data_IF_129031558213
#
_entry.id   IF_129031558213
#
_cell.length_a   1.000
_cell.length_b   1.000
_cell.length_c   1.000
_cell.angle_alpha   90.00
_cell.angle_beta   90.00
_cell.angle_gamma   90.00
#
_symmetry.space_group_name_H-M   'P 1'
#
loop_
_entity.id
_entity.type
_entity.pdbx_description
1 polymer ?
#
# COMPACT_ATOMS: atom_id res chain seq x y z
N UNK A 1 9.82 2.25 7.35
CA UNK A 1 9.16 0.89 7.13
C UNK A 1 7.76 0.81 7.17
N UNK A 2 7.32 -0.12 5.97
CA UNK A 2 6.57 -0.80 5.52
C UNK A 2 5.32 -0.99 6.69
N UNK A 3 4.25 -0.68 6.41
CA UNK A 3 2.81 -1.61 7.28
C UNK A 3 3.37 -3.13 7.21
N UNK A 4 3.10 -3.46 6.40
CA UNK A 4 3.37 -5.08 6.64
C UNK A 4 4.61 -5.54 7.60
N UNK A 5 5.20 -5.43 7.55
CA UNK A 5 6.49 -5.23 8.00
C UNK A 5 6.79 -4.94 9.75
N UNK A 6 5.85 -3.59 10.17
CA UNK A 6 5.79 -3.51 11.59
C UNK A 6 4.25 -4.46 12.08
N UNK A 7 3.27 -5.05 10.94
CA UNK A 7 2.37 -6.24 11.59
C UNK A 7 3.67 -7.21 11.88
N UNK A 8 4.21 -8.00 11.25
CA UNK A 8 5.34 -9.28 11.27
C UNK A 8 6.06 -9.07 12.23
N UNK A 9 6.28 -7.77 12.86
CA UNK A 9 7.45 -7.03 14.36
C UNK A 9 6.23 -7.90 15.25
N UNK A 10 4.90 -7.22 15.38
CA UNK A 10 4.08 -7.32 16.37
C UNK A 10 3.93 -8.88 16.59
N UNK A 11 3.68 -9.57 15.42
CA UNK A 11 2.92 -11.25 15.46
C UNK A 11 4.28 -11.61 15.91
N UNK A 12 5.81 -11.23 15.26
CA UNK A 12 6.97 -12.15 15.99
C UNK A 12 7.28 -11.60 17.81
N UNK A 13 6.41 -10.69 17.89
CA UNK A 13 6.66 -10.41 19.41
C UNK A 13 5.40 -10.42 20.29
N UNK A 14 4.32 -11.53 19.82
CA UNK A 14 2.98 -11.46 20.50
C UNK A 14 3.22 -11.53 22.45
N UNK A 15 4.42 -12.19 22.81
CA UNK A 15 4.52 -12.33 24.21
C UNK A 15 4.78 -11.17 24.84
N UNK A 16 5.33 -9.69 24.42
CA UNK A 16 5.70 -8.71 24.63
C UNK A 16 4.53 -7.61 24.33
N UNK A 17 4.40 -7.27 22.69
CA UNK A 17 2.92 -6.78 22.49
C UNK A 17 1.83 -7.40 22.41
N UNK A 18 1.25 -7.05 23.15
CA UNK A 18 -0.60 -7.56 23.48
C UNK A 18 -1.50 -6.26 22.81
N UNK A 19 -2.83 -6.96 23.09
CA UNK A 19 -3.97 -5.92 22.19
C UNK A 19 -3.12 -4.63 21.48
N UNK A 20 -2.65 -5.59 20.30
CA UNK A 20 -2.85 -4.56 19.24
C UNK A 20 -3.56 -4.62 18.66
N UNK A 21 -4.22 -3.40 18.03
CA UNK A 21 -5.24 -2.52 16.97
C UNK A 21 -4.98 -2.20 15.53
N UNK A 22 -5.62 -2.76 14.67
CA UNK A 22 -5.48 -1.94 13.57
C UNK A 22 -6.88 -0.97 13.23
N UNK A 23 -6.45 0.15 12.94
CA UNK A 23 -7.88 0.83 12.60
C UNK A 23 -7.21 1.48 11.31
N UNK A 24 -8.53 1.63 10.45
CA UNK A 24 -8.36 2.18 8.72
C UNK A 24 -9.74 2.73 8.86
N UNK A 25 -9.79 3.27 7.62
CA UNK A 25 -11.30 3.76 7.08
C UNK A 25 -11.63 2.76 6.11
N UNK A 26 -12.82 1.90 5.93
CA UNK A 26 -13.28 1.13 5.65
C UNK A 26 -13.81 1.70 4.30
N UNK A 27 -14.93 2.57 4.51
CA UNK A 27 -15.46 3.67 2.94
C UNK A 27 -14.44 3.79 1.99
N UNK A 28 -13.70 4.83 2.77
CA UNK A 28 -12.51 5.19 2.10
C UNK A 28 -11.22 5.02 2.82
N UNK A 29 -10.17 4.22 1.91
CA UNK A 29 -9.04 3.83 2.75
C UNK A 29 -7.90 4.95 2.42
N UNK A 30 -8.36 5.51 0.96
CA UNK A 30 -7.08 6.22 1.09
C UNK A 30 -7.28 7.97 1.79
N UNK A 31 -8.65 8.18 2.27
CA UNK A 31 -9.00 9.39 2.93
C UNK A 31 -8.04 9.32 4.41
N UNK A 32 -8.25 8.36 5.10
CA UNK A 32 -7.25 8.68 6.50
C UNK A 32 -6.36 7.65 6.79
N UNK A 33 -4.73 7.82 6.88
CA UNK A 33 -3.66 7.08 7.65
C UNK A 33 -4.46 5.74 7.97
N UNK A 34 -3.72 4.89 8.19
CA UNK A 34 -3.26 3.25 8.59
C UNK A 34 -2.59 3.67 9.75
N UNK A 35 -3.59 2.84 11.23
CA UNK A 35 -3.17 3.22 12.24
C UNK A 35 -2.40 1.82 13.22
N UNK A 36 -1.37 1.48 13.40
CA UNK A 36 -1.13 -0.01 14.27
C UNK A 36 -1.36 1.16 15.72
N UNK A 37 -2.34 0.36 16.75
CA UNK A 37 -2.47 0.80 18.08
C UNK A 37 -2.04 0.35 19.13
N UNK A 38 -0.61 0.13 19.60
CA UNK A 38 -0.23 -0.30 20.73
C UNK A 38 -0.96 0.19 22.08
N UNK A 39 -2.22 -0.54 22.31
CA UNK A 39 -2.81 0.12 23.40
C UNK A 39 -1.96 0.04 24.52
N UNK A 40 -1.69 -0.59 25.38
CA UNK A 40 -1.19 -1.21 26.13
C UNK A 40 0.52 -0.48 26.35
N UNK A 41 1.05 -0.13 25.45
CA UNK A 41 2.12 0.15 24.95
C UNK A 41 2.53 2.07 25.22
N UNK A 42 0.70 2.85 25.09
CA UNK A 42 0.87 4.22 24.76
C UNK A 42 1.85 4.32 23.43
N UNK A 43 1.39 3.90 22.35
CA UNK A 43 2.17 4.39 21.03
C UNK A 43 0.98 3.67 20.25
N UNK A 44 1.10 4.98 19.21
CA UNK A 44 0.57 4.70 17.68
C UNK A 44 1.50 5.15 16.51
N UNK A 45 1.54 4.04 15.56
CA UNK A 45 2.25 4.06 14.48
C UNK A 45 1.18 4.62 13.55
N UNK A 46 1.27 5.85 12.33
CA UNK A 46 0.72 6.05 11.81
C UNK A 46 1.17 5.82 10.19
N UNK A 47 0.82 5.21 9.58
CA UNK A 47 0.88 5.14 8.49
C UNK A 47 0.13 5.75 6.86
N UNK A 48 1.29 6.71 6.21
CA UNK A 48 0.15 6.81 4.73
C UNK A 48 -0.16 5.84 4.19
N UNK A 49 -1.79 6.44 4.19
CA UNK A 49 -2.68 5.75 3.23
C UNK A 49 -2.44 5.11 1.72
N UNK A 50 -1.59 5.78 1.22
CA UNK A 50 -1.02 5.25 -0.07
C UNK A 50 -0.10 4.70 0.33
N UNK A 51 0.87 4.97 0.57
CA UNK A 51 2.39 4.53 0.19
C UNK A 51 2.21 3.57 1.69
N UNK A 52 1.61 3.35 2.29
CA UNK A 52 1.17 2.28 3.82
C UNK A 52 3.07 2.29 4.33
N UNK A 53 3.67 3.51 4.37
CA UNK A 53 4.75 3.76 4.78
C UNK A 53 4.32 4.56 5.93
N UNK A 54 5.77 4.25 7.46
CA UNK A 54 5.43 5.10 8.66
C UNK A 54 5.51 6.20 8.34
N UNK A 55 4.73 6.99 8.84
CA UNK A 55 4.85 8.82 8.45
C UNK A 55 4.97 9.49 10.16
N UNK A 56 4.09 8.62 10.96
CA UNK A 56 4.16 9.76 12.48
C UNK A 56 4.11 8.67 13.19
N UNK A 57 5.00 8.77 14.32
CA UNK A 57 4.95 7.63 15.49
C UNK A 57 4.15 8.65 16.64
N UNK A 58 3.02 8.54 17.37
CA UNK A 58 2.35 9.20 18.09
C UNK A 58 2.32 8.27 19.13
N UNK A 59 3.16 9.35 20.29
CA UNK A 59 2.96 8.58 21.99
C UNK A 59 1.85 9.51 22.75
N UNK A 60 0.94 8.70 22.96
CA UNK A 60 -0.38 9.18 23.38
C UNK A 60 -0.38 9.13 25.00
N UNK A 61 0.23 7.94 25.73
CA UNK A 61 0.39 7.50 27.07
C UNK A 61 2.06 7.80 27.45
N UNK A 62 2.14 9.26 27.74
CA UNK A 62 4.17 9.18 28.08
C UNK A 62 4.05 8.74 29.60
N UNK A 63 3.58 8.66 30.06
CA UNK A 63 3.65 7.40 31.40
C UNK A 63 4.37 6.53 31.32
N UNK A 64 3.95 5.26 29.90
CA UNK A 64 3.99 3.99 29.97
C UNK A 64 5.45 4.08 29.54
N UNK A 65 6.07 4.84 28.97
CA UNK A 65 7.24 5.00 28.36
C UNK A 65 8.57 5.69 28.85
N UNK A 66 9.42 4.95 28.54
CA UNK A 66 10.58 5.97 29.83
C UNK A 66 11.04 6.28 28.37
N UNK A 67 11.37 7.40 28.02
CA UNK A 67 12.26 8.54 27.08
C UNK A 67 13.08 9.36 27.60
N UNK A 68 13.74 9.56 26.46
CA UNK A 68 15.18 10.16 27.05
C UNK A 68 15.61 10.93 25.96
N UNK A 69 16.57 12.31 25.80
CA UNK A 69 17.13 13.03 24.94
C UNK A 69 18.87 12.73 25.04
N UNK A 70 19.15 12.59 24.62
CA UNK A 70 20.84 13.07 24.84
C UNK A 70 21.59 12.68 26.40
N UNK A 71 21.00 11.23 26.09
CA UNK A 71 21.14 10.92 27.68
C UNK A 71 20.18 11.05 28.97
N UNK A 72 19.74 12.47 28.60
CA UNK A 72 18.54 12.83 29.78
C UNK A 72 16.90 12.59 29.64
N UNK A 73 16.63 11.63 30.90
CA UNK A 73 15.24 11.04 31.01
C UNK A 73 14.50 12.69 31.32
N UNK A 74 13.37 12.78 30.42
CA UNK A 74 12.42 13.67 30.62
C UNK A 74 11.37 13.40 30.24
N UNK A 75 10.45 12.18 30.66
CA UNK A 75 9.60 11.06 30.81
C UNK A 75 9.88 9.55 30.99
N UNK A 76 9.35 9.62 32.39
CA UNK A 76 9.30 8.04 32.98
C UNK A 76 8.50 8.12 33.78
N UNK A 77 8.04 7.19 35.03
CA UNK A 77 7.34 6.87 35.98
C UNK A 77 7.87 7.77 37.00
N UNK A 78 9.15 8.18 37.08
CA UNK A 78 9.62 8.86 38.35
C UNK A 78 9.80 10.59 38.10
N UNK A 79 9.84 10.78 36.73
CA UNK A 79 9.54 11.75 36.00
C UNK A 79 8.86 12.15 34.73
N UNK A 80 7.95 14.01 35.33
CA UNK A 80 6.51 13.96 34.68
C UNK A 80 7.41 15.05 33.31
N UNK A 81 6.54 14.44 32.58
CA UNK A 81 7.05 15.52 31.37
C UNK A 81 6.36 17.05 30.98
N UNK A 82 6.92 18.10 31.97
CA UNK A 82 6.62 19.42 32.21
C UNK A 82 7.16 19.49 31.20
N UNK A 83 6.42 21.38 30.80
CA UNK A 83 7.08 22.27 29.93
C UNK A 83 8.41 22.61 30.10
N UNK A 84 8.63 22.88 31.50
CA UNK A 84 9.91 23.08 32.04
C UNK A 84 11.09 22.08 31.63
N UNK A 85 10.92 21.03 31.94
CA UNK A 85 11.74 19.51 31.95
C UNK A 85 11.66 19.33 30.48
N UNK A 86 10.84 20.00 29.73
CA UNK A 86 10.98 19.60 27.78
C UNK A 86 11.53 20.71 27.90
N UNK A 87 11.70 22.00 27.85
CA UNK A 87 12.69 23.31 27.22
C UNK A 87 13.76 22.97 28.01
N UNK A 88 14.30 22.05 29.15
CA UNK A 88 15.47 22.00 30.05
C UNK A 88 16.27 21.01 29.21
N UNK A 89 15.31 19.65 28.76
CA UNK A 89 16.11 18.82 28.02
C UNK A 89 16.39 19.40 26.31
N UNK A 90 15.17 19.56 25.86
CA UNK A 90 15.84 20.10 24.15
C UNK A 90 16.44 21.25 24.14
N UNK A 91 16.07 22.25 24.83
CA UNK A 91 16.53 23.37 24.16
C UNK A 91 15.26 24.73 24.02
N UNK A 92 16.04 25.83 23.26
CA UNK A 92 15.54 26.52 22.56
C UNK A 92 14.67 26.21 21.32
N UNK A 93 13.49 26.37 21.42
CA UNK A 93 12.29 26.07 20.45
C UNK A 93 11.66 27.25 19.53
N UNK A 94 10.94 26.87 18.74
CA UNK A 94 9.83 27.90 18.06
C UNK A 94 8.97 28.29 19.04
N UNK A 95 8.49 29.44 19.02
CA UNK A 95 7.13 30.07 19.83
C UNK A 95 5.93 28.99 19.52
N UNK A 96 5.29 28.41 20.75
CA UNK A 96 4.60 27.09 20.64
C UNK A 96 3.04 27.88 20.23
N UNK A 97 1.91 27.21 19.85
CA UNK A 97 1.05 27.56 18.96
C UNK A 97 -0.39 26.94 19.85
N UNK A 98 -0.94 27.91 20.41
CA UNK A 98 -1.95 27.54 20.94
C UNK A 98 -3.51 27.65 20.18
N UNK A 99 -4.13 26.54 19.91
CA UNK A 99 -5.57 26.33 19.14
C UNK A 99 -6.51 26.56 20.90
N UNK A 100 -7.30 27.70 20.87
CA UNK A 100 -8.29 28.12 21.76
C UNK A 100 -9.24 26.65 21.23
N UNK A 101 -10.10 26.54 20.53
CA UNK A 101 -11.05 25.60 20.15
C UNK A 101 -10.58 24.42 20.58
N UNK A 102 -9.37 23.75 20.66
CA UNK A 102 -9.16 22.57 21.08
C UNK A 102 -8.38 22.13 22.53
N UNK A 103 -8.35 23.76 23.15
CA UNK A 103 -7.45 23.81 24.22
C UNK A 103 -6.05 23.20 24.87
N UNK A 104 -5.04 23.48 23.47
CA UNK A 104 -4.21 22.35 23.43
C UNK A 104 -3.34 23.40 22.93
N UNK A 105 -1.92 23.38 23.84
CA UNK A 105 -0.82 24.44 23.33
C UNK A 105 -0.08 23.49 22.62
N UNK A 106 0.30 23.47 21.47
CA UNK A 106 1.52 22.41 20.54
C UNK A 106 2.64 23.25 21.02
N UNK A 107 3.78 22.37 21.08
CA UNK A 107 5.31 23.16 21.15
C UNK A 107 6.00 22.48 19.75
N UNK A 108 6.69 23.01 19.04
CA UNK A 108 7.35 22.46 17.75
C UNK A 108 8.72 22.14 17.66
N UNK A 109 9.38 20.97 17.53
CA UNK A 109 10.73 21.00 17.38
C UNK A 109 10.72 20.59 15.94
N UNK A 110 12.07 20.39 15.12
CA UNK A 110 11.86 19.57 14.13
C UNK A 110 12.13 18.57 13.79
N UNK A 111 11.13 17.74 13.63
CA UNK A 111 11.27 16.25 13.55
C UNK A 111 9.89 15.48 14.59
N UNK A 112 9.60 16.78 15.91
CA UNK A 112 9.11 16.27 16.84
C UNK A 112 8.33 17.86 17.55
N UNK A 113 6.44 17.18 17.98
CA UNK A 113 6.04 18.06 18.51
C UNK A 113 4.99 17.56 19.88
N UNK A 114 5.00 18.25 20.64
CA UNK A 114 4.87 18.17 22.12
C UNK A 114 3.11 19.02 22.66
N UNK A 115 2.20 18.21 22.95
CA UNK A 115 0.62 18.37 22.71
C UNK A 115 0.67 18.11 24.57
N UNK A 116 0.04 20.02 24.67
CA UNK A 116 0.11 20.09 26.13
C UNK A 116 -1.70 20.80 26.36
N UNK A 117 -2.49 19.93 27.28
CA UNK A 117 -4.09 20.39 27.25
C UNK A 117 -3.73 21.44 28.41
N UNK A 118 -4.50 22.40 28.00
CA UNK A 118 -4.83 24.16 28.55
C UNK A 118 -5.58 24.66 28.83
N UNK A 119 -6.34 24.46 29.88
CA UNK A 119 -7.94 25.68 29.83
C UNK A 119 -7.80 26.59 29.34
N UNK A 120 -7.07 27.61 29.46
CA UNK A 120 -7.15 28.95 29.43
C UNK A 120 -5.16 29.19 29.19
N UNK A 121 -5.07 29.86 28.21
CA UNK A 121 -3.71 30.77 28.24
C UNK A 121 -3.72 32.05 27.75
N UNK A 122 -3.51 32.33 28.70
CA UNK A 122 -3.51 34.78 28.70
C UNK A 122 -3.21 34.81 26.95
N UNK A 123 -3.51 35.06 26.16
CA UNK A 123 -2.83 35.71 24.95
C UNK A 123 -1.50 37.29 25.51
N UNK A 124 -0.22 36.95 24.95
CA UNK A 124 0.23 37.76 24.07
C UNK A 124 0.99 37.18 22.88
N UNK A 125 0.17 37.88 21.26
CA UNK A 125 0.40 37.52 19.95
C UNK A 125 1.71 37.49 19.58
N UNK A 126 2.82 37.28 20.56
CA UNK A 126 4.77 36.88 20.18
C UNK A 126 4.82 36.43 21.70
N UNK A 127 5.27 35.37 22.18
CA UNK A 127 5.56 34.91 22.98
C UNK A 127 7.39 34.62 22.85
N UNK A 128 8.10 35.53 23.37
CA UNK A 128 9.42 35.60 23.39
C UNK A 128 9.53 34.60 24.46
N UNK A 129 9.51 33.05 24.68
CA UNK A 129 9.91 32.09 25.79
C UNK A 129 9.08 31.71 26.31
N UNK A 130 9.41 30.41 26.29
CA UNK A 130 8.17 29.45 27.32
C UNK A 130 7.77 29.71 28.80
N UNK A 131 8.88 30.71 29.37
CA UNK A 131 8.38 31.23 30.44
C UNK A 131 7.65 32.70 31.24
N UNK A 132 6.48 33.15 29.93
CA UNK A 132 5.53 34.21 29.50
C UNK A 132 4.09 33.29 29.18
N UNK A 133 3.92 32.08 29.42
CA UNK A 133 2.37 31.86 29.43
C UNK A 133 2.10 31.39 31.02
N UNK A 134 1.23 32.48 31.33
CA UNK A 134 1.06 31.80 32.51
C UNK A 134 -0.21 31.52 32.55
N UNK A 135 -0.62 29.98 33.47
CA UNK A 135 -0.94 29.53 33.68
C UNK A 135 -1.97 29.29 35.01
N UNK A 136 -3.16 29.10 34.48
CA UNK A 136 -4.22 29.49 35.27
C UNK A 136 -4.18 28.90 36.83
N UNK A 137 -3.03 27.87 37.30
CA UNK A 137 -3.23 27.11 38.71
C UNK A 137 -1.57 27.48 39.09
N UNK A 138 -0.74 27.99 37.83
CA UNK A 138 0.64 28.36 38.63
C UNK A 138 1.39 27.00 38.12
N UNK A 139 0.90 25.40 38.20
CA UNK A 139 1.32 24.34 37.74
C UNK A 139 2.20 24.40 36.37
N UNK A 140 3.14 24.17 35.89
CA UNK A 140 3.76 23.74 34.71
C UNK A 140 2.67 23.01 33.79
N UNK A 141 2.26 22.96 32.79
CA UNK A 141 1.45 21.87 31.96
C UNK A 141 2.20 20.61 31.54
N UNK A 142 2.08 19.38 31.95
CA UNK A 142 2.02 18.11 31.59
C UNK A 142 1.92 17.31 29.83
N UNK A 143 2.32 17.40 29.36
CA UNK A 143 2.64 16.44 27.96
C UNK A 143 2.02 15.64 28.14
N UNK A 144 0.50 16.25 27.07
CA UNK A 144 -0.06 14.48 27.09
C UNK A 144 -0.29 13.59 26.31
N UNK A 145 0.86 14.12 24.72
CA UNK A 145 1.43 13.61 23.99
C UNK A 145 2.28 14.10 23.30
N UNK A 146 3.49 13.07 22.62
CA UNK A 146 4.21 13.56 21.89
C UNK A 146 4.52 13.03 20.35
N UNK A 147 4.67 13.80 19.45
CA UNK A 147 4.42 13.26 18.31
C UNK A 147 6.29 13.49 17.10
N UNK A 148 6.65 12.04 16.90
CA UNK A 148 7.57 11.77 16.20
C UNK A 148 7.37 11.90 14.29
N UNK A 149 8.27 12.39 13.59
CA UNK A 149 7.66 12.86 12.27
C UNK A 149 8.88 13.52 11.56
N UNK A 150 9.04 13.28 10.06
CA UNK A 150 10.02 13.31 9.08
C UNK A 150 9.21 14.94 9.03
N UNK A 151 9.74 16.19 8.80
CA UNK A 151 9.37 17.65 8.46
C UNK A 151 9.28 18.56 9.46
N UNK A 152 8.87 19.70 8.79
CA UNK A 152 8.60 20.22 9.69
C UNK A 152 7.44 20.95 10.63
N UNK A 153 6.63 20.38 10.11
CA UNK A 153 5.41 20.29 10.66
C UNK A 153 4.74 19.20 10.52
N UNK A 154 3.61 18.55 12.03
CA UNK A 154 3.11 17.57 11.73
C UNK A 154 1.75 17.06 10.42
N UNK A 155 1.32 18.75 10.00
CA UNK A 155 0.49 18.39 8.81
C UNK A 155 1.36 18.42 7.54
N UNK A 156 2.38 18.76 7.32
CA UNK A 156 3.01 18.53 5.80
C UNK A 156 4.28 17.59 6.51
N UNK A 157 4.03 16.48 7.20
CA UNK A 157 4.68 14.79 7.35
C UNK A 157 4.80 14.35 5.95
N UNK A 158 5.53 13.89 5.61
CA UNK A 158 5.55 12.52 4.71
C UNK A 158 6.65 11.83 4.91
N UNK A 159 6.04 10.07 4.84
CA UNK A 159 7.26 9.13 4.95
C UNK A 159 8.41 9.65 4.65
N UNK A 160 9.21 9.09 5.64
CA UNK A 160 11.07 9.04 4.86
C UNK A 160 11.10 8.10 4.05
N UNK A 161 12.12 8.93 2.96
CA UNK A 161 12.70 7.87 1.97
C UNK A 161 12.77 6.24 2.83
N UNK A 162 12.47 5.64 1.65
CA UNK A 162 13.44 3.79 1.73
C UNK A 162 14.45 3.67 2.19
N UNK A 163 15.19 3.00 3.45
CA UNK A 163 17.20 3.06 3.59
C UNK A 163 17.31 1.86 2.75
N UNK A 164 18.33 2.01 1.74
CA UNK A 164 17.97 0.76 0.39
C UNK A 164 18.66 -0.75 1.60
N UNK A 165 19.16 -0.39 2.79
CA UNK A 165 19.18 -1.75 3.05
C UNK A 165 17.73 -2.55 3.96
N UNK A 166 16.85 -1.56 3.74
CA UNK A 166 15.17 -2.22 3.72
C UNK A 166 14.68 -2.93 2.78
N UNK A 167 15.91 -3.01 1.69
CA UNK A 167 15.29 -3.91 0.10
C UNK A 167 15.53 -5.31 0.90
N UNK A 168 16.12 -5.70 1.06
CA UNK A 168 16.74 -7.23 1.74
C UNK A 168 17.32 -8.08 0.17
N UNK A 169 18.07 -7.41 -0.94
CA UNK A 169 18.05 -7.76 -2.06
C UNK A 169 16.89 -7.99 -3.17
N UNK A 170 15.57 -7.64 -2.32
CA UNK A 170 14.26 -7.30 -3.37
C UNK A 170 14.14 -5.96 -4.38
N UNK A 171 13.80 -6.16 -5.28
CA UNK A 171 13.25 -5.47 -6.61
C UNK A 171 12.17 -4.58 -5.80
N UNK A 172 11.92 -2.96 -5.72
CA UNK A 172 10.53 -2.52 -5.41
C UNK A 172 10.06 -1.83 -6.61
N UNK A 173 9.25 -1.97 -6.77
CA UNK A 173 7.83 -1.42 -8.36
C UNK A 173 8.19 0.36 -7.95
N UNK A 174 8.69 0.97 -8.72
CA UNK A 174 8.13 2.44 -8.42
C UNK A 174 6.63 2.64 -9.49
N UNK A 175 6.98 1.71 -10.82
CA UNK A 175 5.60 1.92 -11.55
C UNK A 175 5.46 0.97 -12.20
N UNK A 176 4.19 0.80 -12.81
CA UNK A 176 3.99 -0.09 -13.96
C UNK A 176 3.25 -0.01 -15.11
N UNK A 177 3.48 -0.25 -16.22
CA UNK A 177 3.09 0.36 -17.71
C UNK A 177 1.91 -1.29 -18.62
N UNK A 178 1.16 -1.09 -18.23
CA UNK A 178 0.22 -2.15 -19.28
C UNK A 178 0.60 -2.01 -20.33
N UNK A 179 1.36 -2.71 -21.36
CA UNK A 179 1.50 -2.70 -22.86
C UNK A 179 0.37 -3.17 -23.34
N UNK A 180 -0.58 -2.29 -23.93
CA UNK A 180 -1.60 -3.09 -25.00
C UNK A 180 -1.45 -2.43 -26.05
N UNK A 181 -1.41 -3.49 -27.88
CA UNK A 181 -1.33 -3.57 -29.14
C UNK A 181 -2.74 -4.20 -29.87
N UNK A 182 -3.05 -2.89 -30.81
CA UNK A 182 -4.24 -3.64 -31.04
C UNK A 182 -5.03 -4.04 -30.42
N UNK A 183 -5.90 -3.33 -29.16
CA UNK A 183 -6.90 -3.78 -28.46
C UNK A 183 -6.29 -5.00 -27.24
N UNK A 184 -5.17 -5.50 -27.65
CA UNK A 184 -5.20 -6.72 -26.57
C UNK A 184 -3.70 -6.90 -25.70
N UNK A 185 -3.81 -6.96 -24.54
CA UNK A 185 -2.67 -6.42 -23.89
C UNK A 185 -1.40 -7.80 -24.12
N UNK A 186 -0.27 -7.43 -24.46
CA UNK A 186 0.80 -8.11 -24.55
C UNK A 186 2.04 -8.22 -23.66
N UNK A 187 1.93 -7.32 -22.46
CA UNK A 187 2.60 -7.48 -21.46
C UNK A 187 2.64 -6.11 -20.57
N UNK A 188 3.57 -6.15 -19.37
CA UNK A 188 4.27 -5.00 -18.72
C UNK A 188 5.03 -4.39 -18.82
N UNK A 189 5.34 -2.80 -18.88
CA UNK A 189 6.93 -2.74 -18.03
C UNK A 189 7.13 -2.16 -17.05
N UNK A 190 8.12 -2.48 -15.89
CA UNK A 190 8.14 -2.40 -15.33
C UNK A 190 9.43 -1.12 -14.74
N UNK A 191 8.82 -0.23 -14.23
CA UNK A 191 10.21 0.67 -13.38
C UNK A 191 10.43 0.28 -11.96
N UNK A 192 11.71 -0.53 -11.67
CA UNK A 192 12.19 -1.07 -10.74
C UNK A 192 13.25 -0.90 -10.15
N UNK A 193 13.94 -0.44 -8.97
CA UNK A 193 14.43 -0.27 -7.92
C UNK A 193 15.20 -1.29 -7.24
N UNK A 194 16.62 -1.54 -7.15
CA UNK A 194 16.80 -2.69 -6.73
C UNK A 194 18.21 -2.33 -6.08
N UNK A 195 18.83 -3.08 -5.51
CA UNK A 195 20.27 -2.42 -4.98
C UNK A 195 21.55 -3.11 -6.07
N UNK A 196 22.12 -2.21 -6.22
CA UNK A 196 22.93 -2.21 -7.04
C UNK A 196 24.01 -2.90 -6.73
N UNK A 197 25.13 -3.61 -7.54
CA UNK A 197 26.29 -4.21 -7.09
C UNK A 197 27.36 -2.73 -6.61
N UNK A 198 28.18 -2.80 -5.84
CA UNK A 198 28.92 -1.65 -4.55
C UNK A 198 30.17 -1.99 -4.82
N UNK A 199 30.93 -1.43 -4.93
CA UNK A 199 32.88 -2.13 -4.97
C UNK A 199 32.90 -1.21 -3.64
N UNK A 200 31.82 -0.40 -2.92
CA UNK A 200 32.30 0.22 -1.70
C UNK A 200 31.02 -0.58 -0.57
N UNK A 201 31.47 -0.17 0.51
CA UNK A 201 30.55 -0.84 2.06
C UNK A 201 29.23 0.07 1.69
N UNK A 202 28.72 1.08 0.62
CA UNK A 202 27.72 1.85 0.81
C UNK A 202 26.82 0.88 -0.31
N UNK A 203 25.85 0.41 0.12
CA UNK A 203 24.90 0.36 -1.00
C UNK A 203 24.46 1.40 -1.89
N UNK A 204 24.63 1.03 -3.30
CA UNK A 204 23.63 2.30 -4.19
C UNK A 204 22.64 1.90 -4.94
N UNK A 205 21.36 2.40 -4.93
CA UNK A 205 19.85 2.63 -5.71
C UNK A 205 20.48 2.19 -6.97
N UNK A 206 19.85 1.33 -7.48
CA UNK A 206 20.10 1.03 -9.28
C UNK A 206 18.38 1.08 -9.39
N UNK A 207 18.25 1.87 -10.18
CA UNK A 207 16.83 1.77 -11.23
C UNK A 207 16.91 1.10 -12.42
N UNK A 208 15.82 0.47 -12.66
CA UNK A 208 16.35 -0.57 -14.10
C UNK A 208 14.51 -0.60 -14.63
N UNK A 209 14.78 -0.14 -15.95
CA UNK A 209 13.17 -0.54 -16.18
C UNK A 209 13.56 -1.97 -17.93
N UNK A 210 12.30 -2.67 -17.23
CA UNK A 210 12.10 -4.07 -17.52
C UNK A 210 10.90 -4.45 -18.27
N UNK A 211 11.04 -5.36 -19.44
CA UNK A 211 9.84 -5.39 -20.30
C UNK A 211 9.29 -7.00 -19.94
N UNK A 212 8.27 -7.09 -20.00
CA UNK A 212 7.79 -8.55 -19.99
C UNK A 212 6.58 -8.97 -20.94
N UNK A 213 6.50 -9.55 -21.30
CA UNK A 213 5.71 -10.19 -22.62
C UNK A 213 5.19 -11.34 -22.19
N UNK A 214 4.06 -11.90 -22.51
CA UNK A 214 3.37 -13.13 -22.55
C UNK A 214 3.96 -13.97 -23.23
N UNK A 215 3.96 -15.06 -23.05
CA UNK A 215 5.11 -16.15 -23.50
C UNK A 215 6.49 -16.32 -23.33
N UNK A 216 7.02 -15.08 -22.19
CA UNK A 216 7.91 -15.65 -22.24
C UNK A 216 8.51 -16.41 -20.95
N UNK A 217 9.87 -16.95 -20.69
CA UNK A 217 10.16 -18.36 -20.46
C UNK A 217 10.30 -17.98 -18.46
N UNK A 218 10.33 -19.07 -17.85
CA UNK A 218 10.43 -18.86 -16.27
C UNK A 218 11.56 -17.97 -16.27
N UNK A 219 12.77 -18.48 -17.21
CA UNK A 219 13.82 -18.61 -17.11
C UNK A 219 14.17 -16.76 -17.60
N UNK A 220 13.56 -16.32 -18.25
CA UNK A 220 13.51 -14.58 -18.51
C UNK A 220 12.76 -14.05 -17.48
N UNK A 221 11.76 -14.02 -17.29
CA UNK A 221 11.02 -13.51 -15.93
C UNK A 221 12.20 -13.31 -14.74
N UNK A 222 12.85 -14.76 -14.51
CA UNK A 222 14.18 -14.93 -13.16
C UNK A 222 15.44 -13.96 -13.22
N UNK A 223 15.77 -13.60 -14.64
CA UNK A 223 16.74 -12.60 -15.26
C UNK A 223 16.43 -11.71 -14.96
N UNK A 224 15.04 -10.98 -15.40
CA UNK A 224 14.92 -9.48 -15.22
C UNK A 224 14.37 -9.16 -13.87
N UNK A 225 13.27 -10.28 -13.08
CA UNK A 225 12.95 -9.55 -11.94
C UNK A 225 13.48 -10.54 -10.73
N UNK A 226 14.39 -11.54 -11.06
CA UNK A 226 15.21 -12.38 -10.10
C UNK A 226 14.44 -13.32 -9.72
N UNK A 227 14.46 -13.73 -8.34
CA UNK A 227 13.66 -15.04 -7.26
C UNK A 227 12.29 -14.30 -7.30
N UNK A 228 11.36 -15.53 -7.06
CA UNK A 228 9.71 -14.95 -7.02
C UNK A 228 10.46 -14.85 -5.01
N UNK A 229 9.16 -13.74 -4.50
CA UNK A 229 9.07 -14.49 -2.96
C UNK A 229 8.37 -15.77 -2.44
N UNK A 230 7.27 -16.28 -3.27
CA UNK A 230 6.89 -17.49 -3.26
C UNK A 230 6.56 -18.40 -5.11
N UNK A 231 6.43 -19.75 -4.66
CA UNK A 231 6.19 -20.40 -5.54
C UNK A 231 5.25 -21.20 -5.40
N UNK A 232 3.76 -20.92 -6.02
CA UNK A 232 2.68 -21.68 -5.74
C UNK A 232 2.02 -22.32 -7.09
N UNK A 233 1.67 -23.95 -6.48
CA UNK A 233 1.30 -24.55 -7.74
C UNK A 233 -0.22 -25.01 -7.72
N UNK A 234 -1.05 -25.12 -8.65
CA UNK A 234 -2.62 -24.63 -9.08
C UNK A 234 -2.71 -26.20 -9.16
N UNK A 235 -2.77 -27.07 -8.02
CA UNK A 235 -3.18 -27.92 -7.83
C UNK A 235 -4.89 -28.41 -8.75
N UNK A 236 -5.83 -27.59 -8.85
CA UNK A 236 -7.17 -27.17 -8.70
C UNK A 236 -7.37 -26.02 -9.74
N UNK A 237 -8.27 -26.79 -10.73
CA UNK A 237 -8.49 -25.65 -11.35
C UNK A 237 -9.97 -25.33 -11.61
N UNK A 238 -10.64 -25.03 -10.62
CA UNK A 238 -12.13 -24.83 -10.24
C UNK A 238 -12.91 -23.95 -11.22
N UNK A 239 -12.49 -23.43 -11.76
CA UNK A 239 -12.79 -22.63 -12.75
C UNK A 239 -13.20 -23.33 -14.13
N UNK A 240 -13.13 -24.65 -14.25
CA UNK A 240 -13.13 -25.34 -15.23
C UNK A 240 -13.94 -25.82 -15.69
N UNK A 241 -15.00 -26.04 -15.02
CA UNK A 241 -16.44 -25.90 -15.22
C UNK A 241 -17.33 -25.19 -16.06
N UNK A 242 -17.21 -24.22 -16.08
CA UNK A 242 -17.76 -23.02 -16.93
C UNK A 242 -17.14 -23.01 -18.59
N UNK A 243 -16.55 -23.89 -18.64
CA UNK A 243 -15.87 -24.23 -19.96
C UNK A 243 -16.80 -24.53 -21.02
N UNK A 244 -17.56 -24.30 -21.94
CA UNK A 244 -18.34 -25.45 -22.42
C UNK A 244 -17.88 -26.45 -22.98
N UNK A 245 -16.71 -26.65 -23.31
CA UNK A 245 -15.67 -28.18 -23.46
C UNK A 245 -15.13 -28.42 -22.27
N UNK A 246 -15.89 -28.46 -20.97
CA UNK A 246 -14.96 -29.40 -19.74
C UNK A 246 -14.69 -30.87 -19.71
N UNK A 247 -16.09 -31.05 -20.11
CA UNK A 247 -16.40 -32.62 -19.99
C UNK A 247 -15.23 -33.59 -21.56
N UNK A 248 -14.52 -32.79 -22.17
CA UNK A 248 -14.21 -33.04 -23.64
C UNK A 248 -12.79 -33.09 -23.13
N UNK A 249 -11.76 -32.25 -22.30
CA UNK A 249 -10.95 -32.16 -22.38
C UNK A 249 -9.89 -33.46 -21.11
N UNK A 250 -9.22 -34.04 -21.41
CA UNK A 250 -8.05 -34.94 -20.45
C UNK A 250 -7.83 -33.91 -19.33
N UNK A 251 -7.89 -34.58 -18.29
CA UNK A 251 -7.08 -34.22 -16.59
C UNK A 251 -5.53 -33.15 -17.41
N UNK A 252 -5.13 -31.67 -17.15
CA UNK A 252 -4.34 -31.19 -17.22
C UNK A 252 -2.62 -32.14 -16.43
N UNK A 253 -1.94 -32.81 -17.46
CA UNK A 253 -1.21 -34.04 -16.70
C UNK A 253 -0.06 -32.85 -16.17
N UNK A 254 -0.04 -31.60 -16.22
CA UNK A 254 0.92 -30.33 -15.32
C UNK A 254 -0.25 -29.16 -15.05
N UNK A 255 0.71 -29.01 -13.37
CA UNK A 255 -0.12 -28.01 -12.93
C UNK A 255 0.44 -26.86 -13.15
N UNK A 256 -0.32 -25.52 -13.76
CA UNK A 256 0.24 -24.21 -13.81
C UNK A 256 0.78 -23.85 -12.27
N UNK A 257 1.80 -22.68 -12.25
CA UNK A 257 2.15 -22.30 -11.12
C UNK A 257 2.46 -20.89 -11.14
N UNK A 258 2.33 -20.19 -10.03
CA UNK A 258 2.58 -18.66 -9.82
C UNK A 258 3.53 -18.16 -9.18
N UNK A 259 4.94 -17.45 -9.66
CA UNK A 259 5.63 -16.80 -9.14
C UNK A 259 4.79 -15.48 -8.36
N UNK A 260 5.15 -15.25 -7.02
CA UNK A 260 3.97 -14.48 -6.38
C UNK A 260 5.73 -13.67 -6.05
N UNK A 261 5.54 -11.95 -6.19
CA UNK A 261 6.28 -10.89 -6.12
C UNK A 261 5.74 -9.79 -5.25
N UNK A 262 5.92 -10.29 -3.90
CA UNK A 262 5.24 -9.15 -3.17
C UNK A 262 5.57 -8.13 -3.00
N UNK A 263 7.03 -7.91 -3.03
CA UNK A 263 6.99 -6.45 -3.13
C UNK A 263 7.10 -5.50 -4.52
N UNK A 264 6.81 -6.24 -5.22
CA UNK A 264 5.83 -5.32 -6.78
C UNK A 264 4.36 -5.41 -6.69
N UNK A 265 3.63 -6.21 -6.02
CA UNK A 265 2.39 -6.58 -6.13
C UNK A 265 2.05 -7.14 -7.03
N UNK A 266 3.20 -7.89 -7.81
CA UNK A 266 2.49 -8.55 -8.67
C UNK A 266 2.89 -10.34 -8.71
N UNK A 267 1.85 -10.68 -9.46
CA UNK A 267 1.79 -12.47 -9.46
C UNK A 267 2.33 -12.79 -10.96
N UNK A 268 2.96 -13.70 -11.18
CA UNK A 268 3.12 -13.90 -12.62
C UNK A 268 2.62 -15.34 -12.95
N UNK A 269 1.73 -15.84 -13.60
CA UNK A 269 0.95 -17.38 -13.52
C UNK A 269 1.94 -17.78 -15.08
N UNK A 270 2.76 -19.21 -14.78
CA UNK A 270 3.43 -20.13 -16.19
C UNK A 270 2.40 -21.25 -16.46
N UNK A 271 2.22 -21.24 -17.50
CA UNK A 271 1.78 -22.42 -17.90
C UNK A 271 2.56 -23.85 -17.40
N UNK A 272 2.02 -25.07 -17.01
CA UNK A 272 2.63 -26.03 -16.42
C UNK A 272 3.18 -26.75 -17.34
N UNK A 273 2.97 -26.82 -19.28
CA UNK A 273 3.71 -27.63 -19.61
C UNK A 273 4.64 -27.20 -20.33
N UNK A 274 4.57 -25.65 -21.05
CA UNK A 274 5.49 -25.38 -21.70
C UNK A 274 6.75 -24.23 -20.67
N UNK A 275 6.02 -23.90 -19.09
CA UNK A 275 7.05 -23.07 -18.33
C UNK A 275 6.67 -21.51 -18.82
N UNK A 276 5.39 -21.22 -19.65
CA UNK A 276 5.36 -19.89 -20.42
C UNK A 276 4.40 -18.79 -19.81
N UNK A 277 5.01 -17.40 -19.43
CA UNK A 277 3.95 -16.88 -19.24
C UNK A 277 2.62 -16.38 -20.12
N UNK A 278 1.54 -16.89 -18.95
CA UNK A 278 0.48 -16.28 -19.60
C UNK A 278 -0.68 -15.52 -18.70
N UNK A 279 -0.45 -15.11 -17.72
CA UNK A 279 -1.38 -13.81 -17.04
C UNK A 279 -0.44 -13.78 -16.08
N UNK A 280 -0.80 -12.13 -15.61
CA UNK A 280 -0.39 -11.51 -14.64
C UNK A 280 -1.73 -10.55 -13.63
N UNK A 281 -1.33 -10.86 -12.73
CA UNK A 281 -2.50 -10.19 -11.20
C UNK A 281 -1.59 -8.97 -10.41
N UNK A 282 -1.91 -8.26 -10.96
CA UNK A 282 -1.85 -6.69 -10.15
C UNK A 282 -2.57 -6.39 -9.03
N UNK A 283 -1.57 -6.30 -7.83
CA UNK A 283 -2.47 -5.91 -6.49
C UNK A 283 -2.76 -4.45 -6.11
N UNK A 284 -3.45 -4.06 -4.90
CA UNK A 284 -3.76 -2.89 -4.70
C UNK A 284 -3.43 -2.66 -3.54
N UNK A 285 -3.54 -4.04 -3.25
CA UNK A 285 -3.28 -3.88 -1.34
C UNK A 285 -3.97 -2.85 -0.73
N UNK A 286 -5.10 -2.78 -1.16
CA UNK A 286 -6.57 -1.97 0.30
C UNK A 286 -7.09 -2.75 1.24
N UNK A 287 -6.79 -2.06 2.56
CA UNK A 287 -7.47 -2.92 3.82
C UNK A 287 -8.93 -3.16 3.43
N UNK A 288 -9.44 -4.40 4.19
CA UNK A 288 -10.73 -4.52 3.60
C UNK A 288 -10.94 -5.98 2.37
N UNK A 289 -9.35 -6.07 1.99
CA UNK A 289 -9.20 -7.27 0.97
C UNK A 289 -8.52 -8.59 1.57
N UNK A 290 -9.04 -9.82 1.07
CA UNK A 290 -8.48 -10.95 1.76
C UNK A 290 -6.22 -11.28 1.56
N UNK A 291 -6.10 -10.19 0.71
CA UNK A 291 -4.77 -10.28 0.54
C UNK A 291 -3.61 -9.26 1.32
N UNK A 292 -4.76 -8.21 1.95
CA UNK A 292 -4.01 -6.87 2.62
C UNK A 292 -2.97 -7.24 3.45
N UNK A 293 -2.48 -6.88 3.41
CA UNK A 293 -1.01 -7.10 3.74
C UNK A 293 0.43 -7.96 3.54
N UNK A 294 -0.27 -8.72 2.37
CA UNK A 294 0.65 -9.89 2.03
C UNK A 294 1.33 -9.29 1.00
N UNK A 295 0.73 -7.96 0.05
CA UNK A 295 1.17 -7.31 -1.03
C UNK A 295 2.11 -5.98 -0.78
N UNK A 296 2.64 -5.07 -1.35
CA UNK A 296 2.81 -3.81 -1.77
C UNK A 296 1.98 -3.91 -2.96
N UNK A 297 1.78 -2.33 -3.02
CA UNK A 297 0.73 -2.13 -3.81
C UNK A 297 1.24 -1.72 -5.12
N UNK A 298 0.60 -2.33 -5.95
CA UNK A 298 1.21 -2.17 -7.68
C UNK A 298 0.73 -0.74 -8.26
N UNK A 299 1.80 0.05 -8.33
CA UNK A 299 1.86 1.44 -9.14
C UNK A 299 1.60 1.25 -10.73
N UNK A 300 0.23 0.68 -10.76
CA UNK A 300 0.12 0.26 -12.75
C UNK A 300 -0.94 1.44 -13.24
N UNK A 301 -0.05 1.45 -14.36
CA UNK A 301 -1.18 2.55 -15.06
C UNK A 301 -1.51 1.82 -16.74
N UNK A 302 -2.77 1.70 -16.61
CA UNK A 302 -3.71 0.67 -17.80
C UNK A 302 -4.49 1.45 -18.35
N UNK A 303 -4.03 1.48 -20.09
CA UNK A 303 -4.91 2.16 -20.65
C UNK A 303 -5.89 1.68 -21.28
N UNK A 304 -7.09 2.16 -21.17
CA UNK A 304 -8.53 1.25 -21.53
C UNK A 304 -9.35 2.33 -22.62
N UNK A 305 -9.80 1.66 -23.64
CA UNK A 305 -10.30 2.91 -24.90
C UNK A 305 -11.79 3.28 -23.95
N UNK A 306 -12.62 4.37 -23.94
CA UNK A 306 -14.01 4.75 -24.09
C UNK A 306 -14.64 4.11 -25.01
N UNK A 307 -15.66 3.74 -24.20
CA UNK A 307 -17.28 3.27 -25.07
C UNK A 307 -17.44 5.16 -26.04
N UNK A 308 -17.43 4.84 -27.35
CA UNK A 308 -18.05 5.90 -28.03
C UNK A 308 -19.09 6.39 -27.48
N UNK A 309 -19.21 7.89 -26.80
CA UNK A 309 -20.27 9.16 -26.61
C UNK A 309 -21.01 9.35 -27.79
N UNK A 310 -22.35 8.96 -27.67
CA UNK A 310 -23.29 8.90 -28.95
C UNK A 310 -24.10 10.50 -28.15
N UNK A 311 -23.00 11.33 -28.52
CA UNK A 311 -23.86 12.83 -28.49
C UNK A 311 -24.17 13.06 -29.67
N UNK A 312 -25.28 13.77 -30.11
CA UNK A 312 -26.14 14.39 -31.30
C UNK A 312 -25.48 14.50 -32.54
N UNK A 313 -25.82 14.17 -33.62
CA UNK A 313 -25.54 14.04 -35.16
C UNK A 313 -24.97 15.26 -35.67
N UNK A 314 -24.72 16.30 -34.93
CA UNK A 314 -24.48 17.72 -35.33
C UNK A 314 -23.05 17.92 -35.21
N UNK A 315 -21.92 17.40 -34.71
CA UNK A 315 -20.53 17.64 -34.17
C UNK A 315 -19.64 16.50 -35.20
N UNK A 316 -18.79 17.26 -35.78
CA UNK A 316 -17.82 16.04 -36.31
C UNK A 316 -16.72 15.50 -35.47
N UNK A 317 -17.10 14.18 -35.76
CA UNK A 317 -16.28 13.51 -34.77
C UNK A 317 -15.34 13.09 -34.79
N UNK A 318 -14.48 13.42 -33.78
CA UNK A 318 -13.04 12.99 -33.45
C UNK A 318 -12.86 11.70 -33.62
N UNK A 319 -12.21 10.95 -34.69
CA UNK A 319 -12.14 9.81 -34.95
C UNK A 319 -10.99 9.15 -34.11
N UNK A 320 -10.10 9.89 -33.43
CA UNK A 320 -9.05 9.38 -31.82
C UNK A 320 -9.62 8.21 -30.98
N UNK A 321 -9.08 7.39 -31.02
CA UNK A 321 -9.56 6.39 -29.57
C UNK A 321 -9.37 7.28 -28.89
N UNK A 322 -10.47 7.24 -27.98
CA UNK A 322 -10.64 8.03 -26.43
C UNK A 322 -9.82 7.07 -25.27
N UNK A 323 -8.74 7.32 -24.58
CA UNK A 323 -8.71 6.37 -23.91
C UNK A 323 -8.15 7.24 -22.37
N UNK A 324 -9.21 5.75 -21.32
CA UNK A 324 -9.47 6.00 -19.71
C UNK A 324 -7.97 5.65 -19.04
N UNK A 325 -6.94 5.76 -18.20
CA UNK A 325 -6.25 5.47 -17.27
C UNK A 325 -6.80 5.29 -16.28
N UNK A 326 -6.78 3.93 -16.29
CA UNK A 326 -6.73 2.84 -14.74
C UNK A 326 -5.91 2.76 -14.44
N UNK A 327 -5.62 2.96 -12.89
CA UNK A 327 -4.78 2.76 -11.91
C UNK A 327 -5.18 2.08 -10.42
N UNK A 328 -3.95 1.73 -9.25
CA UNK A 328 -4.68 1.10 -8.56
C UNK A 328 -5.40 2.43 -6.88
N UNK A 329 -5.39 3.64 -8.16
CA UNK A 329 -6.32 4.69 -7.45
C UNK A 329 -7.47 4.49 -7.67
N UNK A 330 -7.83 3.95 -8.91
CA UNK A 330 -9.42 4.22 -9.42
C UNK A 330 -10.16 3.68 -9.00
N UNK A 331 -11.61 4.21 -8.86
CA UNK A 331 -12.81 3.39 -8.43
C UNK A 331 -13.51 2.94 -9.09
N UNK A 332 -14.10 1.56 -9.12
CA UNK A 332 -14.68 0.82 -10.29
C UNK A 332 -16.44 1.27 -10.80
N UNK A 333 -16.90 1.94 -9.87
CA UNK A 333 -18.22 2.74 -10.62
C UNK A 333 -18.22 4.09 -11.88
N UNK A 334 -16.51 4.79 -11.13
CA UNK A 334 -16.10 5.58 -12.34
C UNK A 334 -15.50 5.47 -13.78
N UNK A 335 -15.22 3.51 -13.58
CA UNK A 335 -14.10 3.35 -14.78
C UNK A 335 -15.29 2.47 -15.42
N UNK A 336 -16.57 1.83 -14.83
CA UNK A 336 -17.57 0.97 -15.36
C UNK A 336 -18.14 1.86 -16.31
N UNK A 337 -18.51 3.25 -16.28
CA UNK A 337 -19.18 4.23 -16.86
C UNK A 337 -18.67 4.11 -18.37
N UNK A 338 -17.42 4.23 -18.46
CA UNK A 338 -16.57 4.33 -19.57
C UNK A 338 -16.24 3.21 -20.27
N UNK A 339 -16.55 2.21 -20.02
CA UNK A 339 -15.95 0.91 -20.11
C UNK A 339 -16.91 0.23 -20.41
N UNK A 340 -16.81 -1.06 -21.49
CA UNK A 340 -17.98 -2.01 -21.35
C UNK A 340 -17.77 -3.13 -20.84
N UNK A 341 -18.08 -3.37 -19.17
CA UNK A 341 -17.66 -4.61 -18.71
C UNK A 341 -18.54 -5.87 -19.32
N UNK A 342 -18.35 -6.99 -18.56
CA UNK A 342 -19.39 -8.48 -18.87
C UNK A 342 -20.94 -8.18 -18.15
N UNK A 343 -21.61 -8.58 -18.48
CA UNK A 343 -23.10 -8.31 -17.94
C UNK A 343 -23.46 -8.90 -16.68
N UNK A 344 -22.97 -9.96 -16.19
CA UNK A 344 -22.49 -10.29 -15.09
C UNK A 344 -21.07 -10.62 -14.49
N UNK A 345 -21.35 -9.99 -13.01
CA UNK A 345 -20.20 -10.34 -12.41
C UNK A 345 -20.34 -11.75 -11.60
N UNK A 346 -18.69 -12.03 -11.34
CA UNK A 346 -18.42 -13.52 -11.15
C UNK A 346 -18.36 -13.14 -9.69
N UNK A 347 -18.94 -13.79 -8.54
CA UNK A 347 -18.76 -13.48 -7.18
C UNK A 347 -17.67 -14.73 -6.56
N UNK A 348 -16.71 -13.72 -6.10
CA UNK A 348 -15.53 -14.89 -5.32
C UNK A 348 -15.39 -14.39 -3.83
N UNK A 349 -16.10 -15.54 -3.39
CA UNK A 349 -16.02 -15.59 -1.74
C UNK A 349 -14.71 -16.01 -1.35
N UNK A 350 -14.04 -16.61 -1.91
CA UNK A 350 -12.51 -17.14 -1.16
C UNK A 350 -12.79 -17.99 0.49
N UNK A 351 -14.03 -18.39 0.77
CA UNK A 351 -14.35 -19.22 1.67
C UNK A 351 -13.41 -20.15 1.88
N UNK A 352 -12.49 -20.57 3.33
CA UNK A 352 -11.89 -21.10 3.98
C UNK A 352 -11.26 -22.19 3.20
N UNK A 353 -9.79 -21.47 2.76
CA UNK A 353 -8.78 -23.25 2.93
C UNK A 353 -8.76 -24.03 4.69
N UNK A 354 -8.18 -24.48 4.70
CA UNK A 354 -8.20 -25.35 6.28
C UNK A 354 -7.94 -24.34 7.12
N UNK A 355 -7.74 -23.73 7.49
CA UNK A 355 -7.24 -22.47 8.62
C UNK A 355 -6.94 -21.15 8.32
N UNK A 356 -7.56 -20.44 7.45
CA UNK A 356 -8.13 -19.20 7.24
C UNK A 356 -9.62 -18.72 6.40
N UNK A 357 -10.02 -18.58 7.23
CA UNK A 357 -11.16 -18.05 7.42
C UNK A 357 -11.62 -16.34 6.57
N UNK A 358 -11.55 -15.91 5.44
CA UNK A 358 -12.19 -14.32 5.07
C UNK A 358 -12.62 -13.74 5.46
N UNK A 359 -12.19 -12.80 6.47
CA UNK A 359 -13.14 -11.86 7.09
C UNK A 359 -14.32 -10.91 6.61
N UNK A 360 -13.74 -10.37 5.44
CA UNK A 360 -14.15 -9.13 4.28
C UNK A 360 -15.32 -9.45 4.03
N UNK A 361 -15.53 -10.83 3.36
CA UNK A 361 -16.83 -11.19 2.39
C UNK A 361 -16.08 -11.16 1.08
N UNK A 362 -16.98 -11.60 0.13
CA UNK A 362 -16.84 -11.31 -1.37
C UNK A 362 -16.25 -10.27 -1.95
N UNK A 363 -15.88 -10.57 -2.85
CA UNK A 363 -15.24 -9.92 -4.50
C UNK A 363 -16.14 -10.17 -5.53
N UNK A 364 -16.26 -8.71 -5.87
CA UNK A 364 -17.25 -9.14 -7.59
C UNK A 364 -16.33 -8.91 -8.75
N UNK A 365 -15.73 -9.68 -9.65
CA UNK A 365 -14.89 -9.94 -10.60
C UNK A 365 -15.78 -9.56 -12.67
N UNK A 366 -15.03 -8.19 -12.70
CA UNK A 366 -15.78 -7.76 -14.16
C UNK A 366 -14.89 -7.70 -15.53
N UNK A 367 -15.18 -8.78 -16.33
CA UNK A 367 -14.16 -8.76 -17.26
C UNK A 367 -14.23 -7.83 -18.35
N UNK A 368 -13.25 -7.32 -18.82
CA UNK A 368 -13.02 -6.19 -19.47
C UNK A 368 -11.88 -6.71 -21.10
N UNK A 369 -12.44 -7.46 -22.15
CA UNK A 369 -11.72 -7.42 -23.40
C UNK A 369 -10.91 -8.69 -22.43
N UNK A 370 -9.72 -8.39 -22.66
CA UNK A 370 -8.44 -9.39 -21.91
C UNK A 370 -8.10 -9.17 -20.48
N UNK A 371 -9.22 -8.84 -19.30
CA UNK A 371 -8.66 -7.91 -18.35
C UNK A 371 -9.57 -8.61 -17.78
N UNK A 372 -9.87 -8.78 -16.31
CA UNK A 372 -10.76 -9.05 -15.10
C UNK A 372 -10.13 -8.20 -14.03
N UNK A 373 -11.21 -7.05 -13.53
CA UNK A 373 -11.10 -6.24 -12.62
C UNK A 373 -12.47 -7.20 -11.41
N UNK A 374 -11.26 -7.35 -10.23
CA UNK A 374 -11.32 -7.83 -9.03
C UNK A 374 -12.14 -5.99 -7.81
N UNK A 375 -13.31 -6.70 -7.66
CA UNK A 375 -14.08 -5.44 -7.39
C UNK A 375 -14.30 -5.40 -5.84
N UNK A 376 -14.14 -4.61 -4.34
CA UNK A 376 -14.69 -4.70 -3.65
C UNK A 376 -15.74 -4.32 -3.27
N UNK A 377 -16.52 -4.48 -2.10
CA UNK A 377 -18.06 -3.92 -1.99
C UNK A 377 -17.91 -2.28 -2.16
N UNK A 378 -17.12 -1.65 -1.94
CA UNK A 378 -16.80 0.21 -1.82
C UNK A 378 -16.26 0.28 -3.11
N UNK A 379 -16.30 -0.41 -3.84
CA UNK A 379 -15.83 -0.34 -5.44
C UNK A 379 -14.24 -0.15 -5.53
N UNK A 380 -13.39 0.03 -4.61
CA UNK A 380 -12.38 0.00 -5.06
C UNK A 380 -12.08 -1.31 -5.97
N UNK A 381 -10.83 -1.43 -6.83
CA UNK A 381 -10.40 -2.57 -7.58
C UNK A 381 -9.40 -2.70 -6.38
N UNK A 382 -9.60 -3.96 -6.36
CA UNK A 382 -8.33 -4.58 -5.57
C UNK A 382 -7.46 -5.34 -5.89
N UNK A 383 -7.85 -5.94 -7.49
CA UNK A 383 -6.61 -6.57 -8.39
C UNK A 383 -7.22 -6.52 -10.05
N UNK A 384 -6.41 -6.45 -10.70
CA UNK A 384 -6.29 -6.60 -12.27
C UNK A 384 -5.59 -7.97 -12.78
N UNK A 385 -5.97 -8.72 -12.89
CA UNK A 385 -5.49 -9.83 -14.00
C UNK A 385 -5.70 -9.45 -14.96
N UNK A 386 -4.77 -9.65 -15.70
CA UNK A 386 -4.13 -9.32 -17.06
C UNK A 386 -4.05 -10.57 -17.51
N UNK A 387 -4.61 -11.57 -18.82
CA UNK A 387 -4.05 -12.74 -19.44
C UNK A 387 -3.92 -11.98 -21.02
N UNK A 388 -3.16 -13.51 -21.99
CA UNK A 388 -3.00 -13.40 -23.33
C UNK A 388 -4.45 -13.56 -23.99
N UNK A 389 -4.69 -13.00 -24.81
CA UNK A 389 -6.10 -13.24 -25.93
C UNK A 389 -5.36 -14.69 -26.66
N UNK A 390 -6.44 -15.31 -26.70
CA UNK A 390 -6.07 -17.04 -27.53
C UNK A 390 -5.48 -16.59 -28.84
N UNK A 391 -5.48 -15.38 -29.46
CA UNK A 391 -5.20 -14.92 -31.03
C UNK A 391 -3.47 -14.85 -30.64
N UNK A 392 -2.93 -14.39 -29.83
CA UNK A 392 -1.67 -14.27 -29.66
C UNK A 392 -0.58 -15.52 -28.95
N UNK A 393 -1.51 -17.02 -28.88
CA UNK A 393 -0.56 -18.00 -28.75
C UNK A 393 -0.36 -17.90 -30.24
N UNK A 394 0.76 -18.27 -30.84
CA UNK A 394 1.17 -19.14 -31.99
C UNK A 394 0.34 -20.00 -32.13
N UNK A 395 -0.55 -19.79 -33.20
CA UNK A 395 -1.61 -21.12 -33.68
C UNK A 395 -0.06 -22.40 -33.84
N UNK A 396 -0.32 -23.13 -32.81
CA UNK A 396 0.79 -25.00 -33.41
C UNK A 396 -0.67 -25.44 -34.14
N UNK A 397 0.23 -26.15 -35.34
CA UNK A 397 -0.53 -26.25 -36.58
C UNK A 397 -1.03 -27.12 -36.08
N UNK A 398 -2.41 -27.80 -36.57
CA UNK A 398 -3.36 -29.15 -37.14
C UNK A 398 -1.89 -29.45 -38.03
N UNK A 399 -1.23 -30.56 -37.81
CA UNK A 399 -0.80 -31.91 -38.36
C UNK A 399 -1.24 -32.56 -38.08
N UNK A 400 -1.85 -32.90 -39.47
CA UNK A 400 -2.89 -34.00 -39.84
C UNK A 400 -2.24 -35.52 -39.41
#
# INVERSE_FOLDING_TARGET
MQFSQAVCICMSQVAIMKRVQVIYNENDPLASDLILSLTLDGIRLLFDSVSQRLKVIEIFAMNLIKLKYCGLVFSSSDVIPTIDQIDHSFGATHPGIYDPEKRIFTLNFRGLSFIFPVEQASEPRYVRGLGSLQFTNGASPIASKMFIFSGNSLVDSKPPPLPISCFFSHPYLQGLEVIRQNGCTSGIKLSVICEGPSQVLEPRRHACVQELCFGASAEDVLTLLGAPSRVFYKDEDKMRIHSPQAHRRAPASFSDYFYNYFTLGLDALFDGKYHKLKKFVLHTNYPGHYNFNMYHRCEFKLQLPTKPISTDNSKLIDLSPTFITVSAYSRWDEVCEKVQPSSRPIVLHRSSSTNTTNPFGSTFCYGVEDIIFEVMPNNLIASVTLYASDDNLPLHGQES
#
